data_IF_159089303288
#
_entry.id   IF_159089303288
#
_cell.length_a   1.000
_cell.length_b   1.000
_cell.length_c   1.000
_cell.angle_alpha   90.00
_cell.angle_beta   90.00
_cell.angle_gamma   90.00
#
_symmetry.space_group_name_H-M   'P 1'
#
loop_
_entity.id
_entity.type
_entity.pdbx_description
1 polymer ?
#
# COMPACT_ATOMS: atom_id res chain seq x y z
N UNK A 1 -0.05 26.42 -7.64
CA UNK A 1 -0.61 25.27 -6.77
C UNK A 1 -0.14 24.08 -7.09
N UNK A 2 0.38 23.06 -6.30
CA UNK A 2 0.50 22.07 -6.94
C UNK A 2 -0.75 21.10 -6.71
N UNK A 3 -0.39 20.19 -7.55
CA UNK A 3 -2.03 19.50 -7.48
C UNK A 3 -1.94 18.40 -6.38
N UNK A 4 -2.63 17.96 -5.86
CA UNK A 4 -2.71 16.94 -5.06
C UNK A 4 -2.30 15.73 -5.39
N UNK A 5 -1.60 14.59 -5.19
CA UNK A 5 -1.99 12.98 -6.04
C UNK A 5 -1.72 12.45 -4.35
N UNK A 6 -2.29 11.37 -4.34
CA UNK A 6 -2.91 10.15 -3.59
C UNK A 6 -1.84 8.71 -3.94
N UNK A 7 -1.03 7.87 -3.00
CA UNK A 7 -1.23 6.90 -3.09
C UNK A 7 -1.52 5.87 -1.53
N UNK A 8 -2.18 5.11 -2.63
CA UNK A 8 -2.21 3.85 -1.37
C UNK A 8 -1.53 2.64 -1.18
N UNK A 9 -0.95 2.54 -0.26
CA UNK A 9 -0.02 1.59 -0.35
C UNK A 9 -0.57 0.30 0.36
N UNK A 10 -0.75 -0.76 -0.62
CA UNK A 10 -1.45 -1.86 0.00
C UNK A 10 -0.30 -3.15 0.51
N UNK A 11 -0.78 -4.01 0.88
CA UNK A 11 -0.02 -5.47 1.31
C UNK A 11 -0.55 -6.37 0.34
N UNK A 12 -0.08 -7.30 -0.21
CA UNK A 12 -0.21 -8.87 -1.23
C UNK A 12 -1.15 -9.83 -0.37
N UNK A 13 -0.66 -9.62 1.52
CA UNK A 13 -1.34 -10.88 1.88
C UNK A 13 -2.61 -10.28 2.62
N UNK A 14 -2.93 -8.77 3.13
CA UNK A 14 -4.18 -8.37 4.02
C UNK A 14 -5.27 -7.98 2.99
N UNK A 15 -6.71 -8.14 3.40
CA UNK A 15 -7.65 -7.38 2.57
C UNK A 15 -7.59 -5.70 3.47
N UNK A 16 -6.51 -5.26 2.08
CA UNK A 16 -6.73 -3.82 3.07
C UNK A 16 -7.56 -2.88 2.16
N UNK A 17 -9.02 -3.37 2.71
CA UNK A 17 -9.86 -2.57 1.94
C UNK A 17 -10.58 -1.17 2.83
N UNK A 18 -10.03 -1.04 3.86
CA UNK A 18 -9.90 0.17 4.64
C UNK A 18 -8.67 0.83 4.31
N UNK A 19 -7.88 1.07 3.58
CA UNK A 19 -6.66 1.34 3.39
C UNK A 19 -7.55 2.38 1.44
N UNK A 20 -7.84 1.12 1.35
CA UNK A 20 -8.13 2.16 -0.14
C UNK A 20 -9.76 2.73 -0.27
N UNK A 21 -10.78 2.52 0.91
CA UNK A 21 -11.41 3.48 1.22
C UNK A 21 -11.01 5.02 1.69
N UNK A 22 -10.47 4.93 2.48
CA UNK A 22 -9.93 6.27 3.22
C UNK A 22 -8.57 6.73 1.70
N UNK A 23 -7.90 5.94 0.64
CA UNK A 23 -7.59 6.94 0.23
C UNK A 23 -8.49 7.05 -0.82
N UNK A 24 -9.78 6.61 -1.48
CA UNK A 24 -10.32 6.73 -2.17
C UNK A 24 -11.18 8.46 -1.61
N UNK A 25 -11.89 8.11 -0.12
CA UNK A 25 -12.45 9.70 0.87
C UNK A 25 -11.23 10.42 0.06
N UNK A 26 -10.30 10.24 0.61
CA UNK A 26 -9.26 11.73 0.37
C UNK A 26 -9.02 11.95 -1.02
N UNK A 27 -8.41 11.13 -2.18
CA UNK A 27 -8.94 11.58 -3.38
C UNK A 27 -10.08 12.48 -3.92
N UNK A 28 -11.48 12.13 -3.57
CA UNK A 28 -12.13 12.89 -3.70
C UNK A 28 -12.41 13.76 -3.06
N UNK A 29 -12.30 13.94 -1.97
CA UNK A 29 -12.02 15.23 -0.91
C UNK A 29 -11.28 16.20 -1.81
N UNK A 30 -9.84 15.84 -2.22
CA UNK A 30 -9.09 16.91 -2.23
C UNK A 30 -9.43 16.80 -3.94
N UNK A 31 -9.79 16.42 -4.41
CA UNK A 31 -10.42 16.61 -6.24
C UNK A 31 -8.42 16.53 -6.54
N UNK A 32 -8.00 15.14 -6.46
CA UNK A 32 -6.69 14.54 -6.68
C UNK A 32 -6.78 12.79 -7.11
N UNK A 33 -5.95 12.56 -7.90
CA UNK A 33 -5.37 11.43 -8.76
C UNK A 33 -5.22 10.28 -7.46
N UNK A 34 -5.85 9.42 -7.56
CA UNK A 34 -5.51 7.76 -7.12
C UNK A 34 -4.68 7.14 -7.50
N UNK A 35 -3.60 6.62 -6.99
CA UNK A 35 -2.54 5.63 -7.46
C UNK A 35 -2.37 4.54 -6.61
N UNK A 36 -1.90 3.49 -6.78
CA UNK A 36 -2.45 2.16 -5.95
C UNK A 36 -0.99 1.76 -6.34
N UNK A 37 -0.81 1.22 -5.09
CA UNK A 37 0.57 0.39 -5.17
C UNK A 37 0.64 -1.25 -4.55
N UNK A 38 0.18 -2.42 -4.87
CA UNK A 38 0.77 -3.65 -4.16
C UNK A 38 2.03 -3.48 -3.75
N UNK A 39 2.43 -4.19 -2.29
CA UNK A 39 3.68 -4.21 -1.89
C UNK A 39 3.78 -5.87 -1.55
N UNK A 40 4.58 -6.52 -1.95
CA UNK A 40 5.00 -8.00 -1.85
C UNK A 40 6.40 -8.13 -1.33
N UNK A 41 6.54 -9.30 -0.31
CA UNK A 41 7.77 -9.69 0.32
C UNK A 41 8.71 -10.04 -1.18
N UNK A 42 10.48 -9.54 -1.01
CA UNK A 42 11.12 -9.93 -2.39
C UNK A 42 10.83 -11.15 -3.09
N UNK A 43 10.65 -12.21 -1.74
CA UNK A 43 10.70 -13.55 -2.01
C UNK A 43 9.57 -14.14 -2.75
N UNK A 44 8.14 -13.16 -3.21
CA UNK A 44 6.70 -13.30 -3.51
C UNK A 44 6.62 -13.95 -4.71
N UNK A 45 5.91 -15.13 -5.02
CA UNK A 45 5.87 -16.20 -6.64
C UNK A 45 4.82 -16.24 -6.94
N UNK A 46 3.53 -15.66 -5.85
CA UNK A 46 2.05 -15.90 -5.93
C UNK A 46 2.05 -14.84 -7.32
N UNK A 47 0.80 -15.28 -7.75
CA UNK A 47 0.34 -13.69 -9.06
C UNK A 47 0.06 -12.46 -8.49
N UNK A 48 0.41 -11.26 -9.01
CA UNK A 48 -0.02 -10.02 -8.69
C UNK A 48 -1.41 -10.12 -8.62
N UNK A 49 -2.06 -9.17 -7.91
CA UNK A 49 -2.92 -9.04 -7.68
C UNK A 49 -3.74 -8.16 -8.63
N UNK A 50 -4.84 -8.58 -9.49
CA UNK A 50 -5.59 -7.74 -10.24
C UNK A 50 -6.11 -6.88 -10.09
N UNK A 51 -5.66 -5.44 -10.41
CA UNK A 51 -6.45 -4.26 -10.22
C UNK A 51 -6.19 -3.37 -11.52
N UNK A 52 -6.86 -2.49 -11.94
CA UNK A 52 -6.52 -1.63 -13.25
C UNK A 52 -5.69 -0.76 -12.79
N UNK A 53 -4.38 -0.47 -13.24
CA UNK A 53 -3.68 0.94 -13.19
C UNK A 53 -2.89 0.72 -11.97
N UNK A 54 -2.70 -0.78 -11.25
CA UNK A 54 -2.06 -0.94 -9.96
C UNK A 54 -0.60 -0.90 -10.35
N UNK A 55 0.79 -0.32 -9.33
CA UNK A 55 1.71 -0.50 -9.38
C UNK A 55 1.91 -2.07 -8.72
N UNK A 56 3.18 -2.65 -8.78
CA UNK A 56 3.15 -3.49 -7.95
C UNK A 56 4.77 -3.63 -7.41
N UNK A 57 4.76 -4.01 -6.51
CA UNK A 57 6.59 -3.44 -5.38
C UNK A 57 6.85 -4.79 -4.98
N UNK A 58 7.86 -5.30 -5.10
CA UNK A 58 8.61 -6.65 -4.48
C UNK A 58 9.96 -5.60 -3.74
N UNK A 59 9.87 -5.92 -2.13
CA UNK A 59 10.55 -5.32 -1.44
C UNK A 59 10.16 -6.03 0.19
N UNK A 60 10.85 -6.32 0.61
CA UNK A 60 10.98 -6.74 2.64
C UNK A 60 11.10 -5.21 2.94
N UNK A 61 11.80 -4.14 2.84
CA UNK A 61 12.03 -2.90 3.31
C UNK A 61 11.46 -2.05 2.24
N UNK A 62 10.00 -1.64 1.80
CA UNK A 62 9.63 -1.43 1.00
C UNK A 62 9.74 0.58 0.70
N UNK A 63 10.08 0.82 1.91
CA UNK A 63 9.97 2.44 2.93
C UNK A 63 10.87 3.33 1.87
N UNK A 64 12.12 2.83 1.15
CA UNK A 64 13.13 3.61 0.04
C UNK A 64 12.46 4.03 -1.42
N UNK A 65 11.98 2.60 -1.63
CA UNK A 65 11.57 2.58 -3.27
C UNK A 65 10.61 3.18 -2.70
N UNK A 66 9.16 2.94 -2.16
CA UNK A 66 7.92 3.98 -2.23
C UNK A 66 8.18 5.45 -1.86
N UNK A 67 9.15 5.30 -1.10
CA UNK A 67 9.65 7.21 -0.94
C UNK A 67 10.09 7.79 -2.45
N UNK A 68 10.79 7.29 -3.20
CA UNK A 68 11.68 7.30 -4.46
C UNK A 68 9.98 7.86 -5.58
N UNK A 69 9.10 6.33 -5.65
CA UNK A 69 8.33 6.11 -6.19
C UNK A 69 7.29 7.26 -6.26
N UNK A 70 6.92 7.83 -4.78
CA UNK A 70 6.13 9.01 -4.26
C UNK A 70 7.06 10.30 -5.18
N UNK A 71 8.11 10.76 -4.81
CA UNK A 71 8.66 11.81 -5.42
C UNK A 71 8.71 12.01 -6.98
N UNK A 72 8.79 10.98 -7.77
CA UNK A 72 8.75 10.78 -9.12
C UNK A 72 7.50 10.64 -9.77
N UNK A 73 6.66 10.54 -9.16
CA UNK A 73 5.07 10.36 -9.64
C UNK A 73 4.65 11.79 -9.20
N UNK A 74 5.07 12.66 -8.56
CA UNK A 74 4.56 13.70 -7.54
C UNK A 74 3.21 13.92 -6.26
N UNK A 75 3.27 12.47 -5.94
CA UNK A 75 2.55 12.27 -5.01
C UNK A 75 2.96 12.59 -4.03
N UNK A 76 1.95 13.47 -3.07
CA UNK A 76 1.86 14.36 -1.83
C UNK A 76 1.84 13.61 -0.59
N UNK A 77 0.34 12.63 -1.08
CA UNK A 77 -0.25 11.94 0.29
C UNK A 77 0.08 10.35 -0.06
N UNK A 78 0.58 9.53 1.39
CA UNK A 78 0.63 8.10 1.65
C UNK A 78 -0.50 7.68 2.33
N UNK A 79 -1.10 6.87 2.21
CA UNK A 79 -2.07 6.21 2.88
C UNK A 79 -1.61 4.72 2.81
N UNK A 80 -1.21 4.31 4.15
CA UNK A 80 -0.96 3.21 4.95
C UNK A 80 -2.04 2.33 5.56
N UNK A 81 -1.55 0.72 5.68
CA UNK A 81 -2.64 -0.13 6.89
C UNK A 81 -1.70 0.43 7.95
N UNK A 82 -2.69 -0.03 9.09
CA UNK A 82 -2.21 0.08 9.87
C UNK A 82 -0.44 -0.67 10.61
N UNK A 83 0.02 -1.79 9.64
CA UNK A 83 0.85 -2.48 9.92
C UNK A 83 2.04 -1.55 9.12
N UNK A 84 1.70 -0.79 8.07
CA UNK A 84 2.60 -0.84 7.50
C UNK A 84 2.94 -1.33 6.18
N UNK A 85 3.28 -1.02 5.02
CA UNK A 85 3.35 -2.45 3.73
C UNK A 85 4.59 -2.95 3.94
N UNK A 86 4.68 -4.20 4.09
CA UNK A 86 6.23 -5.31 4.38
C UNK A 86 6.18 -5.72 5.71
N UNK A 87 5.01 -4.95 6.64
CA UNK A 87 4.92 -6.37 8.41
C UNK A 87 4.06 -7.22 7.93
N UNK A 88 3.85 -8.59 7.87
CA UNK A 88 3.09 -9.72 8.01
C UNK A 88 2.95 -9.44 9.67
N UNK A 89 1.54 -9.61 9.42
CA UNK A 89 1.41 -10.41 11.07
C UNK A 89 1.57 -11.10 11.42
N UNK A 90 2.90 -11.14 12.32
CA UNK A 90 3.48 -12.26 13.00
C UNK A 90 1.87 -12.05 14.54
N UNK A 91 0.66 -12.78 13.71
CA UNK A 91 -0.56 -13.09 14.75
C UNK A 91 0.70 -14.71 15.63
N UNK A 92 1.22 -14.47 16.20
CA UNK A 92 1.91 -14.95 17.51
C UNK A 92 0.71 -15.98 17.52
N UNK A 93 1.15 -17.66 17.17
CA UNK A 93 0.38 -18.42 17.84
C UNK A 93 0.93 -18.36 19.43
N UNK A 94 -0.61 -18.19 20.33
CA UNK A 94 -0.89 -18.06 21.42
C UNK A 94 -2.28 -18.82 21.55
N UNK A 95 -2.63 -20.11 21.25
CA UNK A 95 -3.00 -21.24 21.62
C UNK A 95 -2.95 -22.13 22.54
N UNK A 96 -1.84 -22.45 23.05
CA UNK A 96 -1.15 -23.49 23.39
C UNK A 96 -1.79 -23.27 25.16
N UNK A 97 -2.98 -23.36 25.75
CA UNK A 97 -3.39 -23.48 27.41
C UNK A 97 -4.82 -23.27 27.54
N UNK A 98 -5.27 -24.68 27.28
CA UNK A 98 -6.55 -24.96 28.14
C UNK A 98 -7.06 -26.63 28.06
#
# INVERSE_FOLDING_TARGET
MEVPAILACLSAEEEDGAVLAEAARLAAELAAPLSVVFVYPSGWTGPARAWPGAWHLKADEPQEPLARFAKRNGITHVVLGRNGPGQTLMSSNSAEDR
#
